data_IF_142540249507
#
_entry.id   IF_142540249507
#
_cell.length_a   1.000
_cell.length_b   1.000
_cell.length_c   1.000
_cell.angle_alpha   90.00
_cell.angle_beta   90.00
_cell.angle_gamma   90.00
#
_symmetry.space_group_name_H-M   'P 1'
#
loop_
_entity.id
_entity.type
_entity.pdbx_description
1 polymer ?
#
# COMPACT_ATOMS: atom_id res chain seq x y z
N UNK A 1 -4.29 14.26 -11.56
CA UNK A 1 -3.80 15.10 -10.96
C UNK A 1 -2.80 15.39 -10.06
N UNK A 2 -1.37 15.78 -10.00
CA UNK A 2 -0.44 15.42 -9.48
C UNK A 2 -0.38 16.03 -7.58
N UNK A 3 0.12 15.47 -6.92
CA UNK A 3 0.84 15.57 -5.66
C UNK A 3 2.14 16.39 -5.38
N UNK A 4 1.90 17.56 -5.61
CA UNK A 4 3.18 18.11 -5.70
C UNK A 4 3.46 18.38 -3.67
N UNK A 5 4.94 17.54 -3.64
CA UNK A 5 5.66 17.14 -2.41
C UNK A 5 6.78 18.35 -2.17
N UNK A 6 7.18 19.21 -1.03
CA UNK A 6 8.33 20.08 -1.36
C UNK A 6 9.09 18.93 0.74
N UNK A 7 10.04 18.31 -0.22
CA UNK A 7 10.64 17.66 0.65
C UNK A 7 12.33 18.16 0.74
N UNK A 8 12.43 19.19 1.41
CA UNK A 8 13.53 19.97 1.84
C UNK A 8 15.11 18.60 2.14
N UNK A 9 16.04 18.72 1.29
CA UNK A 9 17.42 17.96 1.21
C UNK A 9 16.87 16.66 0.73
N UNK A 10 15.64 16.30 0.60
CA UNK A 10 15.88 14.88 0.29
C UNK A 10 15.24 14.27 -0.81
N UNK A 11 16.13 13.79 -1.92
CA UNK A 11 16.02 13.56 -3.22
C UNK A 11 15.18 11.98 -3.40
N UNK A 12 13.78 11.95 -3.28
CA UNK A 12 13.23 10.63 -3.63
C UNK A 12 12.43 10.80 -4.25
N UNK A 13 12.38 9.66 -5.70
CA UNK A 13 11.59 9.99 -6.83
C UNK A 13 10.17 10.37 -6.60
N UNK A 14 9.38 10.49 -7.69
CA UNK A 14 7.98 10.17 -7.05
C UNK A 14 7.60 8.96 -6.63
N UNK A 15 7.60 8.25 -7.81
CA UNK A 15 7.32 6.72 -7.97
C UNK A 15 7.26 6.52 -6.22
N UNK A 16 8.58 6.58 -5.99
CA UNK A 16 8.67 6.02 -4.17
C UNK A 16 7.93 7.16 -3.64
N UNK A 17 7.53 7.91 -3.73
CA UNK A 17 7.04 8.76 -2.85
C UNK A 17 5.39 8.04 -2.47
N UNK A 18 5.21 7.94 -4.13
CA UNK A 18 3.42 7.24 -3.95
C UNK A 18 3.56 6.02 -3.56
N UNK A 19 4.67 5.30 -3.43
CA UNK A 19 4.81 3.87 -3.28
C UNK A 19 4.77 4.13 -1.48
N UNK A 20 5.31 4.91 -0.94
CA UNK A 20 5.27 5.19 0.54
C UNK A 20 4.08 5.78 0.87
N UNK A 21 3.45 6.66 0.40
CA UNK A 21 2.20 6.68 1.00
C UNK A 21 0.97 6.12 0.70
N UNK A 22 1.09 5.17 -0.22
CA UNK A 22 0.19 3.58 -0.39
C UNK A 22 0.47 3.34 0.77
N UNK A 23 1.50 2.95 0.73
CA UNK A 23 1.90 1.70 2.50
C UNK A 23 1.24 2.25 3.77
N UNK A 24 1.48 3.43 3.48
CA UNK A 24 1.23 4.00 5.02
C UNK A 24 -0.41 4.39 4.86
N UNK A 25 -1.16 4.37 3.72
CA UNK A 25 -2.62 4.73 4.30
C UNK A 25 -2.96 3.73 4.56
N UNK A 26 -2.25 2.32 3.59
CA UNK A 26 -2.66 0.95 4.08
C UNK A 26 -2.80 0.30 5.70
N UNK A 27 -1.73 0.98 5.77
CA UNK A 27 -1.26 0.36 7.18
C UNK A 27 -2.37 1.14 8.56
N UNK A 28 -2.41 2.07 7.68
CA UNK A 28 -3.37 2.93 8.69
C UNK A 28 -5.02 2.69 8.36
N UNK A 29 -5.04 2.11 7.61
CA UNK A 29 -6.89 1.59 7.40
C UNK A 29 -7.63 2.63 6.39
N UNK A 30 -6.58 3.64 5.95
CA UNK A 30 -7.68 4.36 5.08
C UNK A 30 -7.76 3.79 3.88
N UNK A 31 -7.58 2.58 3.54
CA UNK A 31 -7.63 2.31 1.91
C UNK A 31 -7.54 0.89 1.99
N UNK A 32 -8.30 0.24 0.77
CA UNK A 32 -7.79 -1.40 0.91
C UNK A 32 -6.40 -2.07 0.33
N UNK A 33 -6.41 -2.95 0.34
CA UNK A 33 -4.54 -3.36 -0.24
C UNK A 33 -5.00 -2.97 -1.96
N UNK A 34 -5.76 -3.29 -2.80
CA UNK A 34 -6.31 -3.38 -3.93
C UNK A 34 -6.16 -1.42 -4.32
N UNK A 35 -7.18 -0.73 -3.17
CA UNK A 35 -6.51 1.08 -3.57
C UNK A 35 -5.36 1.57 -3.34
N UNK A 36 -4.80 0.76 -2.20
CA UNK A 36 -3.34 0.93 -2.10
C UNK A 36 -2.11 0.90 -3.27
N UNK A 37 -2.24 0.06 -3.76
CA UNK A 37 -1.69 -0.74 -4.94
C UNK A 37 -2.36 0.25 -6.51
N UNK A 38 -3.28 0.42 -6.18
CA UNK A 38 -3.64 1.45 -7.30
C UNK A 38 -2.83 3.03 -7.09
N UNK A 39 -3.18 3.07 -5.93
CA UNK A 39 -2.39 4.75 -5.50
C UNK A 39 -0.86 4.46 -5.79
N UNK A 40 0.13 3.56 -5.73
CA UNK A 40 1.17 2.93 -6.08
C UNK A 40 1.92 3.12 -7.44
N UNK A 41 0.77 2.68 -8.22
CA UNK A 41 1.15 2.75 -9.79
C UNK A 41 1.21 1.45 -9.78
N UNK A 42 1.21 -0.04 -9.17
CA UNK A 42 1.54 -1.26 -9.05
C UNK A 42 -0.06 -2.05 -9.26
N UNK A 43 0.04 -2.99 -9.78
CA UNK A 43 -0.73 -4.26 -9.84
C UNK A 43 -0.80 -4.90 -8.42
N UNK A 44 -2.06 -5.11 -8.37
CA UNK A 44 -2.24 -5.82 -6.69
C UNK A 44 -1.67 -6.82 -6.55
N UNK A 45 -0.94 -8.04 -7.23
CA UNK A 45 -0.24 -8.67 -7.30
C UNK A 45 1.26 -8.09 -6.98
N UNK A 46 1.28 -7.09 -7.78
CA UNK A 46 3.10 -6.43 -7.94
C UNK A 46 3.16 -5.99 -6.06
N UNK A 47 2.00 -5.23 -5.99
CA UNK A 47 1.96 -4.60 -4.94
C UNK A 47 2.37 -5.38 -3.98
N UNK A 48 1.74 -6.34 -3.84
CA UNK A 48 1.92 -7.81 -2.22
C UNK A 48 3.27 -7.76 -2.60
N UNK A 49 4.33 -8.06 -3.85
CA UNK A 49 5.32 -8.58 -3.60
C UNK A 49 6.07 -7.71 -3.08
N UNK A 50 5.58 -6.17 -2.95
CA UNK A 50 6.91 -5.20 -3.09
C UNK A 50 6.54 -5.22 -1.04
N UNK A 51 5.20 -5.25 -0.67
CA UNK A 51 4.85 -5.29 0.36
C UNK A 51 6.05 -6.68 1.35
N UNK A 52 6.17 -7.73 0.55
CA UNK A 52 6.43 -8.59 1.27
C UNK A 52 7.80 -8.79 1.35
N UNK A 53 8.83 -8.13 0.43
CA UNK A 53 10.16 -7.51 0.53
C UNK A 53 10.54 -6.77 1.22
N UNK A 54 9.34 -5.70 1.90
CA UNK A 54 9.74 -5.05 3.12
C UNK A 54 9.25 -5.23 4.08
N UNK A 55 9.17 -6.37 4.28
CA UNK A 55 8.85 -6.84 5.47
C UNK A 55 7.25 -6.48 5.96
N UNK A 56 6.60 -6.32 5.28
CA UNK A 56 4.94 -5.88 6.00
C UNK A 56 4.08 -7.14 5.27
N UNK A 57 3.59 -7.69 6.30
CA UNK A 57 2.70 -9.02 5.72
C UNK A 57 1.62 -8.42 4.94
N UNK A 58 1.47 -8.53 3.76
CA UNK A 58 0.00 -8.18 3.17
C UNK A 58 -1.35 -9.14 3.13
N UNK A 59 -1.26 -10.56 4.21
CA UNK A 59 -2.23 -10.73 4.26
C UNK A 59 -2.92 -10.46 5.77
N UNK A 60 -2.53 -9.69 6.70
CA UNK A 60 -2.97 -8.63 7.09
C UNK A 60 -4.38 -8.02 6.98
N UNK A 61 -4.00 -7.12 5.29
CA UNK A 61 -4.70 -5.97 4.80
C UNK A 61 -5.80 -6.72 3.58
N UNK A 62 -5.22 -7.86 3.63
CA UNK A 62 -5.88 -8.81 2.50
C UNK A 62 -7.50 -8.74 2.58
N UNK A 63 -8.04 -8.75 1.92
CA UNK A 63 -10.01 -8.86 1.68
C UNK A 63 -10.29 -10.28 1.94
N UNK A 64 -9.74 -11.03 1.82
CA UNK A 64 -9.84 -12.62 1.56
C UNK A 64 -9.31 -12.58 3.12
N UNK A 65 -8.75 -12.22 4.11
CA UNK A 65 -8.24 -12.55 5.70
C UNK A 65 -9.48 -12.20 5.99
N UNK A 66 -10.10 -10.82 5.65
CA UNK A 66 -11.19 -10.31 6.78
C UNK A 66 -12.64 -11.55 6.10
N UNK A 67 -12.84 -12.04 4.91
CA UNK A 67 -14.06 -12.70 4.83
C UNK A 67 -13.77 -14.08 6.02
N UNK A 68 -12.62 -14.25 5.66
CA UNK A 68 -12.01 -15.69 6.52
C UNK A 68 -12.82 -15.51 7.70
N UNK A 69 -12.39 -14.41 8.72
CA UNK A 69 -12.65 -14.11 9.84
C UNK A 69 -14.20 -13.95 10.09
N UNK A 70 -15.06 -13.47 8.73
CA UNK A 70 -16.29 -13.29 9.23
C UNK A 70 -16.92 -14.74 9.28
N UNK A 71 -16.59 -15.68 8.05
CA UNK A 71 -17.01 -16.95 8.18
C UNK A 71 -16.82 -17.46 9.28
N UNK A 72 -15.55 -17.31 9.94
CA UNK A 72 -15.71 -18.55 11.14
C UNK A 72 -16.16 -17.87 12.35
N UNK A 73 -16.55 -16.93 12.46
CA UNK A 73 -17.40 -16.32 13.67
C UNK A 73 -18.52 -16.62 13.94
#
# INVERSE_FOLDING_TARGET
MGITVKLPEINIKEDEIKLLLAIKLLEDGVVSLGKAAEIAGYSEKAFVEVLIHRGIPPLKYSKLNLEKELRNA
#
